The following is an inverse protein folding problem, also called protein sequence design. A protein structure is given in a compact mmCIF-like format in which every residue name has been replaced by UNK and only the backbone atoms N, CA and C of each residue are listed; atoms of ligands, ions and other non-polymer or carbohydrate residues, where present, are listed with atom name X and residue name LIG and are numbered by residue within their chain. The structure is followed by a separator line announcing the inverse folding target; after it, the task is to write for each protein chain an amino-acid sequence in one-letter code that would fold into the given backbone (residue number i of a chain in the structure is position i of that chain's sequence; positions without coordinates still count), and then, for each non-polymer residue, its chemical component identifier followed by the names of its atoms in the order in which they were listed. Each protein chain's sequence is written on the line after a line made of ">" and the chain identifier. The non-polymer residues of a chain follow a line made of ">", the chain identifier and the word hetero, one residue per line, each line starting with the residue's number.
data_IF_004460062613
#
_entry.id   IF_004460062613
#
_cell.length_a   1.000
_cell.length_b   1.000
_cell.length_c   1.000
_cell.angle_alpha   90.00
_cell.angle_beta   90.00
_cell.angle_gamma   90.00
#
_symmetry.space_group_name_H-M   'P 1'
#
loop_
_entity.id
_entity.type
_entity.pdbx_description
1 polymer ?
#
# COMPACT_ATOMS: atom_id res chain seq x y z
N UNK A 1 -24.56 -48.78 43.90
CA UNK A 1 -24.87 -47.62 43.02
C UNK A 1 -23.83 -47.48 41.83
N UNK A 2 -24.20 -48.12 40.85
CA UNK A 2 -22.70 -47.91 39.24
C UNK A 2 -22.83 -46.70 38.70
N UNK A 3 -21.41 -46.34 38.72
CA UNK A 3 -21.62 -45.19 37.67
C UNK A 3 -21.52 -44.89 36.54
N UNK A 4 -21.94 -44.88 35.57
CA UNK A 4 -22.06 -45.59 34.27
C UNK A 4 -20.70 -44.68 33.40
N UNK A 5 -19.70 -45.30 33.18
CA UNK A 5 -19.03 -44.10 31.97
C UNK A 5 -19.13 -43.94 30.72
N UNK A 6 -19.39 -43.12 30.06
CA UNK A 6 -19.54 -42.68 28.62
C UNK A 6 -18.56 -42.99 27.87
N UNK A 7 -18.78 -43.31 27.02
CA UNK A 7 -18.00 -43.81 25.68
C UNK A 7 -17.11 -42.28 24.91
N UNK A 8 -15.73 -42.49 24.80
CA UNK A 8 -14.55 -41.49 23.82
C UNK A 8 -15.03 -41.56 22.88
N UNK A 9 -15.48 -40.48 22.07
CA UNK A 9 -15.43 -40.46 20.62
C UNK A 9 -13.96 -40.41 20.07
N UNK A 10 -13.50 -41.47 19.76
CA UNK A 10 -12.00 -41.41 18.91
C UNK A 10 -12.29 -40.67 17.02
N UNK A 11 -11.49 -39.59 17.07
CA UNK A 11 -11.98 -38.88 15.84
C UNK A 11 -10.85 -40.23 14.98
N UNK A 12 -11.31 -39.77 13.43
CA UNK A 12 -10.45 -40.77 12.62
C UNK A 12 -9.01 -39.67 12.35
N UNK A 13 -7.93 -40.48 12.38
CA UNK A 13 -6.97 -40.37 11.83
C UNK A 13 -7.36 -40.06 10.03
N UNK A 14 -6.51 -39.14 9.65
CA UNK A 14 -6.74 -38.59 8.49
C UNK A 14 -5.15 -39.03 7.38
N UNK A 15 -5.25 -39.78 7.09
CA UNK A 15 -4.19 -40.93 5.76
C UNK A 15 -3.84 -39.61 5.25
N UNK A 16 -2.30 -39.39 5.40
CA UNK A 16 -1.27 -38.45 4.55
C UNK A 16 -1.28 -40.29 3.22
N UNK A 17 -1.91 -39.77 2.02
CA UNK A 17 -1.90 -39.95 0.99
C UNK A 17 -0.32 -39.11 0.11
N UNK A 18 0.73 -40.18 0.33
CA UNK A 18 2.56 -39.76 -0.45
C UNK A 18 1.59 -39.26 -1.73
N UNK A 19 2.28 -38.09 -2.14
CA UNK A 19 2.03 -38.10 -3.54
C UNK A 19 3.35 -38.33 -4.13
N UNK A 20 2.90 -39.64 -4.85
CA UNK A 20 3.56 -39.91 -6.20
C UNK A 20 3.93 -38.84 -7.54
N UNK A 21 5.23 -38.89 -8.30
CA UNK A 21 5.49 -38.18 -9.09
C UNK A 21 4.40 -38.36 -10.34
N UNK A 22 4.18 -37.24 -10.56
CA UNK A 22 3.30 -36.82 -11.76
C UNK A 22 4.42 -36.28 -12.86
N UNK A 23 5.16 -36.91 -13.53
CA UNK A 23 5.55 -35.86 -14.79
C UNK A 23 5.04 -35.01 -15.61
N UNK A 24 4.93 -34.03 -15.75
CA UNK A 24 5.03 -33.83 -17.30
C UNK A 24 3.57 -33.39 -18.09
N UNK A 25 2.76 -31.98 -17.48
CA UNK A 25 1.98 -31.50 -17.56
C UNK A 25 2.26 -29.55 -17.51
N UNK A 26 2.83 -29.86 -18.39
CA UNK A 26 3.12 -28.31 -19.11
C UNK A 26 1.71 -27.32 -19.02
N UNK A 27 1.37 -26.69 -17.85
CA UNK A 27 0.31 -26.07 -18.46
C UNK A 27 0.80 -24.86 -18.94
N UNK A 28 0.21 -24.23 -20.49
CA UNK A 28 0.59 -23.24 -21.03
C UNK A 28 0.12 -21.95 -20.07
N UNK A 29 1.84 -21.13 -19.39
CA UNK A 29 1.53 -19.94 -18.83
C UNK A 29 0.22 -18.79 -19.31
N UNK A 30 -0.56 -18.32 -18.89
CA UNK A 30 -1.46 -17.32 -19.20
C UNK A 30 -0.43 -16.35 -20.16
N UNK A 31 -0.82 -15.85 -21.33
CA UNK A 31 -0.68 -15.14 -21.77
C UNK A 31 -0.78 -13.55 -20.88
N UNK A 32 -0.26 -13.20 -20.29
CA UNK A 32 -0.68 -11.56 -20.36
C UNK A 32 0.04 -10.78 -21.06
N UNK A 33 -0.79 -9.43 -21.69
CA UNK A 33 -0.20 -8.51 -22.51
C UNK A 33 1.02 -8.00 -22.00
N UNK A 34 1.17 -8.48 -20.70
CA UNK A 34 2.44 -7.67 -20.06
C UNK A 34 3.75 -8.60 -19.57
N UNK A 35 4.23 -8.66 -21.27
CA UNK A 35 5.57 -9.65 -21.32
C UNK A 35 6.76 -8.85 -20.94
N UNK A 36 7.29 -8.87 -19.44
CA UNK A 36 8.58 -8.30 -19.16
C UNK A 36 9.79 -8.75 -19.88
N UNK A 37 9.94 -8.08 -21.11
CA UNK A 37 11.19 -8.06 -21.51
C UNK A 37 12.46 -7.45 -21.28
N UNK A 38 13.20 -8.41 -21.00
CA UNK A 38 14.94 -8.09 -20.61
C UNK A 38 15.41 -7.20 -22.15
N UNK A 39 15.35 -6.26 -22.37
CA UNK A 39 15.88 -5.41 -23.02
C UNK A 39 17.29 -5.52 -22.39
N UNK A 40 18.23 -6.23 -22.94
CA UNK A 40 19.39 -5.41 -22.60
C UNK A 40 19.78 -4.07 -23.11
N UNK A 41 19.12 -2.67 -22.36
CA UNK A 41 19.47 -1.73 -23.02
C UNK A 41 20.64 -1.07 -22.84
N UNK A 42 21.49 -1.06 -23.88
CA UNK A 42 22.56 -0.11 -22.90
C UNK A 42 22.05 1.03 -23.50
N UNK A 43 22.44 1.46 -22.18
CA UNK A 43 22.16 3.16 -21.20
C UNK A 43 22.43 4.03 -22.22
N UNK A 44 21.81 4.76 -23.21
CA UNK A 44 21.84 6.07 -23.86
C UNK A 44 21.57 7.28 -23.11
N UNK A 45 21.38 7.32 -21.46
CA UNK A 45 21.40 8.15 -20.86
C UNK A 45 22.74 8.12 -19.25
N UNK A 46 23.61 7.83 -19.46
CA UNK A 46 24.37 7.89 -18.71
C UNK A 46 24.87 9.54 -18.39
N UNK A 47 23.79 10.22 -18.34
CA UNK A 47 24.03 11.53 -18.22
C UNK A 47 24.53 11.84 -16.37
N UNK A 48 25.47 11.68 -16.14
CA UNK A 48 26.33 11.92 -14.82
C UNK A 48 26.23 13.73 -14.06
N UNK A 49 25.38 13.89 -14.48
CA UNK A 49 24.68 15.28 -14.00
C UNK A 49 23.36 15.19 -13.45
N UNK A 50 22.73 14.16 -13.66
CA UNK A 50 21.10 13.97 -12.73
C UNK A 50 21.46 13.46 -11.31
N UNK A 51 22.66 13.37 -10.54
CA UNK A 51 22.89 12.61 -9.42
C UNK A 51 22.84 13.89 -8.27
N UNK A 52 22.89 15.47 -8.58
CA UNK A 52 22.50 16.38 -7.93
C UNK A 52 21.40 17.42 -8.03
N UNK A 53 19.87 16.89 -8.62
CA UNK A 53 18.94 17.62 -8.18
C UNK A 53 18.70 17.84 -7.31
N UNK A 54 18.92 19.10 -6.67
CA UNK A 54 18.31 19.87 -5.58
C UNK A 54 17.05 20.00 -5.67
N UNK A 55 15.80 20.20 -4.54
CA UNK A 55 14.78 20.56 -4.65
C UNK A 55 14.96 22.08 -5.78
N UNK A 56 15.72 22.80 -5.48
CA UNK A 56 15.97 24.08 -6.01
C UNK A 56 15.59 23.72 -7.75
N UNK A 57 16.24 22.70 -8.03
CA UNK A 57 16.51 22.13 -9.87
C UNK A 57 14.91 21.63 -9.91
N UNK A 58 14.16 21.44 -9.04
CA UNK A 58 13.50 20.42 -9.83
C UNK A 58 12.04 21.83 -9.93
N UNK A 59 12.07 22.59 -9.58
CA UNK A 59 11.10 24.54 -9.38
C UNK A 59 11.33 24.54 -10.94
N UNK A 60 13.08 24.06 -11.34
CA UNK A 60 13.20 24.18 -12.69
C UNK A 60 12.67 23.78 -13.93
N UNK A 61 11.99 22.90 -13.58
CA UNK A 61 11.55 21.51 -14.52
C UNK A 61 10.16 21.15 -13.82
N UNK A 62 8.86 22.11 -13.62
CA UNK A 62 7.77 22.00 -13.34
C UNK A 62 7.22 21.05 -14.02
N UNK A 63 6.69 19.95 -13.97
CA UNK A 63 6.24 18.93 -14.98
C UNK A 63 5.05 19.33 -15.33
N UNK A 64 4.98 19.81 -17.01
CA UNK A 64 3.40 20.03 -17.12
C UNK A 64 2.46 18.39 -17.02
N UNK A 65 1.57 18.27 -16.17
CA UNK A 65 0.92 17.62 -15.21
C UNK A 65 0.16 16.83 -16.88
N UNK A 66 -0.35 17.73 -17.52
CA UNK A 66 -1.93 17.14 -18.44
C UNK A 66 -1.01 16.68 -19.43
N UNK A 67 0.22 17.45 -20.02
CA UNK A 67 1.16 16.42 -21.01
C UNK A 67 1.25 15.60 -20.48
N UNK A 68 1.91 14.80 -19.25
CA UNK A 68 2.26 13.72 -18.84
C UNK A 68 1.26 12.67 -18.84
N UNK A 69 0.25 13.41 -18.21
CA UNK A 69 -1.16 12.47 -17.87
C UNK A 69 -1.84 11.85 -19.39
N UNK A 70 -1.79 12.85 -20.09
CA UNK A 70 -1.93 12.46 -21.78
C UNK A 70 -1.08 10.99 -22.28
N UNK A 71 0.38 11.54 -21.99
CA UNK A 71 1.29 10.17 -22.58
C UNK A 71 1.12 9.17 -21.71
N UNK A 72 0.72 9.49 -20.40
CA UNK A 72 0.45 7.97 -19.98
C UNK A 72 -1.11 7.18 -20.05
N UNK A 73 -1.64 8.00 -20.39
CA UNK A 73 -3.35 7.45 -20.42
C UNK A 73 -3.62 6.52 -21.27
N UNK A 74 -2.56 5.50 -22.38
CA UNK A 74 -2.84 4.07 -22.97
C UNK A 74 -1.69 3.67 -22.62
N UNK A 75 -1.01 3.98 -21.13
CA UNK A 75 0.34 3.31 -20.53
C UNK A 75 -0.45 1.73 -19.66
N UNK A 76 0.37 0.67 -19.71
CA UNK A 76 0.04 -0.27 -18.47
C UNK A 76 0.79 0.04 -17.72
N UNK A 77 0.49 -0.12 -16.20
CA UNK A 77 1.00 -0.33 -15.00
C UNK A 77 2.51 -0.12 -15.36
N UNK A 78 3.13 -1.42 -15.63
CA UNK A 78 4.37 -1.34 -15.82
C UNK A 78 5.59 -0.30 -16.59
N UNK A 79 4.84 0.07 -17.50
CA UNK A 79 5.49 1.43 -18.58
C UNK A 79 5.17 2.51 -17.22
N UNK A 80 4.21 2.78 -16.46
CA UNK A 80 4.10 4.05 -15.96
C UNK A 80 5.27 3.43 -14.45
N UNK A 81 5.37 2.28 -14.42
CA UNK A 81 6.36 2.34 -13.19
C UNK A 81 7.71 2.55 -13.77
N UNK A 82 7.98 2.03 -14.69
CA UNK A 82 9.45 2.21 -15.94
C UNK A 82 9.65 3.61 -16.19
N UNK A 83 8.67 4.43 -16.62
CA UNK A 83 8.49 5.84 -16.34
C UNK A 83 9.00 6.73 -15.50
N UNK A 84 8.29 6.25 -14.18
CA UNK A 84 8.60 6.90 -12.96
C UNK A 84 10.16 6.51 -12.33
N UNK A 85 10.89 5.54 -12.88
CA UNK A 85 11.60 4.82 -12.56
C UNK A 85 12.91 6.09 -13.22
N UNK A 86 12.48 6.08 -14.01
CA UNK A 86 13.47 6.74 -15.73
C UNK A 86 13.24 8.51 -14.98
N UNK A 87 12.36 9.01 -14.89
CA UNK A 87 12.13 10.15 -14.85
C UNK A 87 12.44 10.47 -12.94
N UNK A 88 12.68 10.02 -12.14
CA UNK A 88 12.70 9.90 -10.29
C UNK A 88 14.00 9.32 -10.38
N UNK A 89 14.50 8.56 -10.68
CA UNK A 89 16.00 7.91 -10.25
C UNK A 89 15.76 7.54 -9.14
N UNK A 90 16.75 8.23 -8.08
CA UNK A 90 16.67 7.44 -6.88
C UNK A 90 15.84 7.82 -5.75
N UNK A 91 15.38 9.26 -6.20
CA UNK A 91 13.53 10.08 -5.40
C UNK A 91 12.48 9.29 -5.52
N UNK A 92 12.35 8.11 -6.38
CA UNK A 92 11.33 7.56 -6.56
C UNK A 92 11.12 6.31 -5.33
N UNK A 93 10.00 6.33 -4.28
CA UNK A 93 9.59 5.81 -3.41
C UNK A 93 8.30 5.40 -3.77
N UNK A 94 7.83 4.07 -2.78
CA UNK A 94 6.55 3.63 -2.74
C UNK A 94 6.01 3.36 -1.58
N UNK A 95 4.82 3.58 -0.93
CA UNK A 95 4.42 3.25 -0.03
C UNK A 95 3.37 1.88 -0.29
N UNK A 96 3.06 0.93 0.79
CA UNK A 96 2.30 0.06 1.33
C UNK A 96 1.73 0.15 2.39
N UNK A 97 0.37 0.00 3.03
CA UNK A 97 -0.43 -0.86 4.19
C UNK A 97 -0.30 -2.00 4.38
N UNK A 98 0.37 -3.36 3.63
CA UNK A 98 0.17 -4.26 3.20
C UNK A 98 -1.42 -4.68 2.95
N UNK A 99 -2.22 -4.05 2.86
CA UNK A 99 -3.82 -4.27 2.76
C UNK A 99 -4.08 -5.27 1.81
N UNK A 100 -5.23 -5.42 1.89
CA UNK A 100 -5.95 -7.10 1.41
C UNK A 100 -4.95 -7.74 -0.21
N UNK A 101 -4.74 -6.80 -1.32
CA UNK A 101 -4.09 -6.91 -2.51
C UNK A 101 -3.09 -6.38 -2.56
N UNK A 102 -2.41 -5.77 -1.56
CA UNK A 102 -0.48 -4.95 -1.55
C UNK A 102 0.13 -5.87 -2.39
N UNK A 103 0.05 -7.08 -2.58
CA UNK A 103 1.16 -8.10 -3.21
C UNK A 103 1.08 -7.24 -4.77
N UNK A 104 0.15 -7.00 -5.46
CA UNK A 104 -0.10 -6.54 -6.89
C UNK A 104 1.43 -5.31 -7.08
N UNK A 105 1.42 -4.07 -6.58
CA UNK A 105 1.83 -3.50 -6.47
C UNK A 105 3.67 -3.68 -6.19
N UNK A 106 3.42 -4.35 -4.72
CA UNK A 106 4.69 -4.87 -4.27
C UNK A 106 5.88 -5.67 -5.61
N UNK A 107 5.06 -6.52 -5.61
CA UNK A 107 5.55 -7.19 -6.84
C UNK A 107 6.14 -6.66 -7.95
N UNK A 108 5.13 -5.86 -8.88
CA UNK A 108 4.83 -5.14 -10.04
C UNK A 108 6.36 -4.01 -9.92
N UNK A 109 6.32 -3.41 -8.55
CA UNK A 109 7.32 -2.32 -8.45
C UNK A 109 8.89 -2.96 -8.41
N UNK A 110 8.71 -3.92 -7.81
CA UNK A 110 10.15 -4.38 -7.43
C UNK A 110 10.53 -5.53 -8.37
N UNK A 111 9.81 -6.22 -9.73
CA UNK A 111 10.16 -6.47 -10.54
C UNK A 111 11.06 -5.71 -11.54
N UNK A 112 10.28 -4.10 -11.33
CA UNK A 112 10.88 -3.43 -12.46
C UNK A 112 12.09 -2.53 -11.88
N UNK A 113 12.24 -2.21 -10.61
CA UNK A 113 13.18 -1.48 -9.49
C UNK A 113 13.32 -2.23 -8.32
N UNK A 114 14.10 -3.54 -8.03
CA UNK A 114 14.48 -4.81 -7.49
C UNK A 114 14.49 -3.58 -6.07
N UNK A 115 15.58 -2.38 -5.77
CA UNK A 115 15.62 -2.32 -4.44
C UNK A 115 15.11 -0.44 -4.19
N UNK A 116 13.94 -0.51 -4.90
CA UNK A 116 13.07 0.78 -4.85
C UNK A 116 12.44 0.92 -2.80
N UNK A 117 12.93 1.84 -2.62
CA UNK A 117 12.85 1.70 -0.88
C UNK A 117 10.77 1.80 -0.72
N UNK A 118 10.43 1.04 0.09
CA UNK A 118 9.15 0.59 0.26
C UNK A 118 8.45 1.02 1.98
N UNK A 119 7.88 2.32 1.59
CA UNK A 119 7.71 2.80 3.09
C UNK A 119 6.48 2.24 3.87
N UNK A 120 5.94 1.72 4.97
CA UNK A 120 5.60 0.99 5.53
C UNK A 120 5.12 2.15 6.55
N UNK A 121 4.41 2.59 7.08
CA UNK A 121 3.40 3.21 8.55
C UNK A 121 3.33 1.94 9.18
N UNK A 122 3.61 1.43 10.60
CA UNK A 122 3.44 0.99 11.28
C UNK A 122 2.77 1.92 12.29
N UNK A 123 1.44 1.84 12.53
CA UNK A 123 0.69 2.43 13.55
C UNK A 123 0.65 2.11 14.79
N UNK A 124 1.24 0.88 15.20
CA UNK A 124 0.98 0.09 16.38
C UNK A 124 -0.49 -0.52 16.84
N UNK A 125 -1.27 0.05 15.51
CA UNK A 125 -2.59 -0.66 15.52
C UNK A 125 -3.05 -1.80 14.43
N UNK A 126 -2.35 -2.58 13.66
CA UNK A 126 -2.54 -3.07 12.77
C UNK A 126 -2.71 -4.39 13.47
N UNK A 127 -3.85 -5.45 12.38
CA UNK A 127 -3.86 -6.83 13.21
C UNK A 127 -2.99 -7.39 12.72
N UNK A 128 -2.42 -8.41 14.00
CA UNK A 128 -1.50 -9.30 13.71
C UNK A 128 -1.22 -10.34 12.20
N UNK A 129 -2.46 -10.34 12.17
CA UNK A 129 -2.36 -10.78 10.66
C UNK A 129 -1.71 -10.06 9.45
N UNK A 130 -1.99 -8.45 9.50
CA UNK A 130 -0.95 -7.85 8.79
C UNK A 130 0.31 -7.81 8.75
N UNK A 131 0.72 -8.05 10.05
CA UNK A 131 2.20 -7.91 10.78
C UNK A 131 2.87 -9.27 9.89
N UNK A 132 1.89 -10.47 10.14
CA UNK A 132 2.61 -11.83 9.63
C UNK A 132 2.81 -11.72 7.97
N UNK A 133 1.74 -11.16 7.51
CA UNK A 133 1.48 -10.59 6.21
C UNK A 133 2.81 -10.43 5.49
N UNK A 134 3.08 -8.95 6.14
CA UNK A 134 4.03 -7.97 5.98
C UNK A 134 5.85 -8.78 5.44
N UNK A 135 5.74 -9.70 7.17
CA UNK A 135 6.50 -10.50 6.85
C UNK A 135 7.16 -11.36 5.78
N UNK A 136 6.14 -12.21 5.72
CA UNK A 136 5.93 -13.02 4.29
C UNK A 136 6.09 -12.53 3.16
N UNK A 137 5.77 -11.62 2.82
CA UNK A 137 6.03 -10.58 1.39
C UNK A 137 7.30 -9.72 1.34
N UNK A 138 7.97 -9.75 2.80
CA UNK A 138 8.62 -8.79 2.33
C UNK A 138 10.16 -9.50 2.15
N UNK A 139 9.78 -11.32 2.72
CA UNK A 139 10.69 -12.21 2.73
C UNK A 139 10.73 -13.12 1.40
N UNK A 140 9.28 -12.68 0.75
CA UNK A 140 9.27 -13.75 -0.58
C UNK A 140 9.68 -12.36 -1.44
N UNK A 141 9.54 -11.34 -1.49
CA UNK A 141 9.82 -10.60 -2.66
C UNK A 141 10.98 -9.60 -2.74
N UNK A 142 11.78 -9.83 -1.06
CA UNK A 142 12.86 -9.10 -1.18
C UNK A 142 13.43 -7.57 -1.29
N UNK A 143 12.00 -7.32 0.10
CA UNK A 143 11.76 -5.79 -0.53
C UNK A 143 12.59 -4.86 0.53
N UNK A 144 13.29 -3.99 -0.27
CA UNK A 144 13.96 -2.74 0.56
C UNK A 144 12.88 -2.10 1.65
N UNK A 145 12.29 -2.60 2.87
CA UNK A 145 11.57 -2.14 3.58
C UNK A 145 11.62 -1.51 4.26
N UNK A 146 10.93 0.27 4.51
CA UNK A 146 11.58 1.15 5.62
C UNK A 146 10.26 1.26 6.28
N UNK A 147 10.05 0.72 7.88
CA UNK A 147 9.24 0.62 8.67
C UNK A 147 9.45 2.02 9.63
N UNK A 148 8.46 3.11 9.49
CA UNK A 148 8.29 4.32 10.02
C UNK A 148 6.73 4.13 11.08
N UNK A 149 7.32 4.58 12.11
CA UNK A 149 6.14 4.82 13.52
C UNK A 149 5.64 6.23 14.04
N UNK A 150 5.01 6.59 14.67
CA UNK A 150 5.09 7.97 15.55
C UNK A 150 5.84 7.81 16.22
N UNK A 151 6.13 8.91 16.94
CA UNK A 151 6.99 9.52 18.10
C UNK A 151 6.69 9.33 19.21
N UNK A 152 5.04 9.08 19.13
CA UNK A 152 4.41 8.83 20.34
C UNK A 152 4.28 7.35 20.87
N UNK A 153 4.29 6.75 21.01
CA UNK A 153 3.71 5.21 21.29
C UNK A 153 2.28 5.47 21.67
N UNK A 154 1.35 4.25 21.06
CA UNK A 154 0.18 3.70 21.27
C UNK A 154 -0.31 4.48 23.17
N UNK A 155 0.22 3.33 23.86
CA UNK A 155 -0.12 3.36 24.87
C UNK A 155 -0.23 5.56 25.79
N UNK A 156 0.83 6.23 24.70
CA UNK A 156 0.87 7.57 25.69
C UNK A 156 0.17 8.25 25.06
N UNK A 157 -0.04 7.82 23.40
CA UNK A 157 -1.29 8.67 22.59
C UNK A 157 -2.60 8.11 23.67
N UNK A 158 -3.01 7.00 23.86
CA UNK A 158 -4.08 6.75 24.41
C UNK A 158 -4.17 7.70 25.77
N UNK A 159 -3.31 7.73 26.67
CA UNK A 159 -3.27 7.86 28.05
C UNK A 159 -3.45 9.52 27.99
N UNK A 160 -2.70 10.16 26.99
CA UNK A 160 -3.26 11.70 26.76
C UNK A 160 -4.61 12.08 26.10
N UNK A 161 -4.78 11.48 25.13
CA UNK A 161 -5.76 11.69 24.03
C UNK A 161 -6.96 10.93 24.34
N UNK A 162 -6.73 9.82 25.26
CA UNK A 162 -7.82 8.39 24.90
C UNK A 162 -8.06 8.26 23.40
N UNK A 163 -9.02 7.27 23.86
CA UNK A 163 -9.15 6.52 22.20
C UNK A 163 -9.78 7.34 21.00
N UNK A 164 -9.25 7.92 20.17
CA UNK A 164 -9.58 8.86 19.43
C UNK A 164 -10.53 8.17 18.63
N UNK A 165 -10.97 7.02 17.99
CA UNK A 165 -11.72 6.23 17.57
C UNK A 165 -13.05 6.15 17.82
N UNK A 166 -13.10 6.09 19.20
CA UNK A 166 -14.07 5.84 20.31
C UNK A 166 -14.90 6.72 19.97
N UNK A 167 -14.78 8.62 19.97
CA UNK A 167 -15.14 9.55 20.21
C UNK A 167 -16.33 9.55 19.10
N UNK A 168 -16.27 9.10 17.89
CA UNK A 168 -17.54 9.26 16.88
C UNK A 168 -16.92 10.49 16.17
N UNK A 169 -16.33 10.80 16.09
CA UNK A 169 -16.05 12.51 15.79
C UNK A 169 -15.19 12.20 14.56
N UNK A 170 -15.08 13.31 13.46
CA UNK A 170 -14.29 13.24 12.37
C UNK A 170 -13.08 14.14 12.62
N UNK A 171 -12.92 14.93 13.55
CA UNK A 171 -11.55 15.66 13.90
C UNK A 171 -10.64 14.78 14.88
N UNK A 172 -11.36 13.97 15.56
CA UNK A 172 -11.01 13.11 16.52
C UNK A 172 -9.93 12.32 15.48
N UNK A 173 -10.51 11.51 14.58
CA UNK A 173 -10.16 10.15 13.86
C UNK A 173 -8.71 11.20 12.77
N UNK A 174 -9.02 12.51 12.19
CA UNK A 174 -8.18 13.62 11.91
C UNK A 174 -7.04 13.33 12.34
N UNK A 175 -7.36 13.74 14.09
CA UNK A 175 -6.40 13.66 14.50
C UNK A 175 -5.13 12.89 14.96
N UNK A 176 -6.37 11.60 14.93
CA UNK A 176 -5.31 9.74 14.62
C UNK A 176 -4.49 9.95 13.68
N UNK A 177 -4.93 9.82 12.16
CA UNK A 177 -4.37 9.67 11.42
C UNK A 177 -3.14 11.20 11.07
N UNK A 178 -3.07 11.93 11.52
CA UNK A 178 -2.16 13.13 11.68
C UNK A 178 -1.04 12.31 12.37
N UNK A 179 -1.38 12.11 13.77
CA UNK A 179 -0.29 11.59 14.51
C UNK A 179 0.22 10.36 14.22
N UNK A 180 -0.72 9.29 13.66
CA UNK A 180 -0.11 7.78 13.46
C UNK A 180 0.19 7.32 12.29
N UNK A 181 -0.34 8.24 11.06
CA UNK A 181 0.17 8.42 9.76
C UNK A 181 0.47 9.00 8.82
N UNK A 182 0.20 10.43 9.11
CA UNK A 182 0.68 11.77 8.25
C UNK A 182 1.99 11.96 8.35
N UNK A 183 1.99 12.47 9.80
CA UNK A 183 3.77 12.42 10.67
C UNK A 183 4.69 11.75 9.97
N UNK A 184 4.64 10.34 10.27
CA UNK A 184 5.44 9.61 10.30
C UNK A 184 5.66 9.27 8.52
N UNK A 185 4.76 9.49 7.69
CA UNK A 185 4.93 9.50 5.81
C UNK A 185 5.73 10.83 5.42
N UNK A 186 5.05 11.73 6.05
CA UNK A 186 5.90 12.90 6.07
C UNK A 186 7.37 12.93 5.95
N UNK A 187 8.10 12.77 7.48
CA UNK A 187 8.83 12.52 7.81
C UNK A 187 9.97 11.22 7.43
N UNK A 188 9.10 10.21 6.76
CA UNK A 188 9.60 9.07 5.51
C UNK A 188 10.08 9.41 4.48
N UNK A 189 9.25 10.13 3.38
CA UNK A 189 9.45 10.97 2.30
C UNK A 189 10.29 12.49 2.31
N UNK A 190 10.64 12.97 3.50
CA UNK A 190 11.83 13.95 3.75
C UNK A 190 13.27 13.21 3.78
N UNK A 191 13.48 11.99 4.64
CA UNK A 191 14.25 11.67 5.56
C UNK A 191 14.99 10.43 3.89
N UNK A 192 14.19 9.97 2.83
CA UNK A 192 14.18 9.46 2.03
C UNK A 192 14.73 10.32 0.95
N UNK A 193 14.59 11.52 0.95
CA UNK A 193 14.71 12.84 -0.11
C UNK A 193 14.39 12.27 -1.60
N UNK A 194 12.77 11.69 -1.14
CA UNK A 194 11.51 11.63 -2.12
C UNK A 194 11.17 12.43 -2.73
N UNK A 195 10.92 12.35 -4.35
CA UNK A 195 10.68 13.50 -4.91
C UNK A 195 9.32 13.05 -5.84
N UNK A 196 9.29 11.64 -5.89
CA UNK A 196 8.33 11.26 -6.13
C UNK A 196 7.50 9.98 -5.65
N UNK A 197 6.33 9.37 -5.83
CA UNK A 197 5.63 8.61 -4.64
C UNK A 197 4.98 7.43 -5.13
N UNK A 198 4.98 6.45 -5.50
CA UNK A 198 4.45 5.34 -6.40
C UNK A 198 3.42 4.59 -5.20
N UNK A 199 1.94 4.31 -5.73
CA UNK A 199 0.99 4.42 -4.65
C UNK A 199 -0.22 3.25 -5.35
N UNK A 200 -0.99 2.59 -4.79
CA UNK A 200 -1.29 1.17 -5.04
C UNK A 200 -2.59 1.66 -5.48
N UNK A 201 -3.31 3.33 -5.53
CA UNK A 201 -4.30 3.61 -5.79
C UNK A 201 -5.79 3.00 -6.54
N UNK A 202 -6.61 2.80 -6.62
CA UNK A 202 -7.78 2.48 -7.51
C UNK A 202 -9.12 3.28 -7.94
N UNK A 203 -9.19 4.11 -8.91
CA UNK A 203 -10.21 4.93 -9.13
C UNK A 203 -11.92 4.01 -8.86
N UNK A 204 -11.97 3.03 -8.85
CA UNK A 204 -13.15 1.92 -8.62
C UNK A 204 -13.40 2.13 -6.97
N UNK A 205 -12.67 2.51 -6.25
CA UNK A 205 -12.84 2.02 -4.56
C UNK A 205 -13.26 3.28 -4.09
N UNK A 206 -13.01 4.81 -4.71
CA UNK A 206 -14.39 6.14 -3.95
C UNK A 206 -14.02 7.04 -5.12
N UNK A 207 -15.19 7.67 -4.92
CA UNK A 207 -15.27 8.90 -5.38
C UNK A 207 -14.10 9.81 -5.56
N UNK A 208 -13.71 9.92 -4.18
CA UNK A 208 -12.70 11.02 -4.85
C UNK A 208 -10.93 10.66 -5.56
N UNK A 209 -11.06 8.86 -5.72
CA UNK A 209 -10.56 8.60 -6.40
C UNK A 209 -10.63 8.66 -7.51
N UNK A 210 -11.78 8.29 -8.14
CA UNK A 210 -12.19 8.48 -9.87
C UNK A 210 -11.94 9.60 -10.24
N UNK A 211 -11.68 11.30 -9.37
CA UNK A 211 -11.06 12.57 -10.06
C UNK A 211 -9.69 12.72 -9.93
N UNK A 212 -8.95 11.21 -9.73
CA UNK A 212 -7.74 11.38 -9.44
C UNK A 212 -6.75 10.86 -10.75
N UNK A 213 -5.75 11.86 -11.28
CA UNK A 213 -5.17 10.95 -12.51
C UNK A 213 -3.98 10.07 -12.37
N UNK A 214 -3.13 9.50 -13.35
CA UNK A 214 -2.18 8.74 -13.27
C UNK A 214 -0.90 9.53 -12.14
N UNK A 215 -0.32 10.86 -12.59
CA UNK A 215 0.23 11.62 -11.88
C UNK A 215 -0.58 12.94 -11.65
N UNK A 216 -0.18 12.92 -10.10
CA UNK A 216 -0.78 14.29 -9.57
C UNK A 216 0.44 14.80 -8.75
N UNK A 217 -0.24 15.60 -8.16
CA UNK A 217 1.31 16.65 -7.52
C UNK A 217 0.59 16.69 -6.12
N UNK A 218 1.49 16.48 -4.95
CA UNK A 218 0.80 16.11 -3.71
C UNK A 218 2.00 17.24 -2.96
N UNK A 219 1.89 18.63 -2.49
CA UNK A 219 2.72 19.31 -2.04
C UNK A 219 3.82 19.61 -3.13
N UNK A 220 5.24 19.31 -2.69
CA UNK A 220 6.10 19.55 -3.15
C UNK A 220 6.57 18.50 -4.13
N UNK A 221 5.99 16.73 -3.85
CA UNK A 221 5.90 15.66 -4.28
C UNK A 221 4.85 15.12 -5.66
N UNK A 222 5.88 14.51 -6.49
CA UNK A 222 4.43 13.94 -7.81
C UNK A 222 4.24 12.66 -7.31
N UNK A 223 3.03 11.99 -7.38
CA UNK A 223 2.26 10.48 -6.76
C UNK A 223 2.03 10.26 -8.34
N UNK A 224 2.52 9.14 -8.24
CA UNK A 224 2.21 8.57 -9.47
C UNK A 224 1.11 7.01 -9.15
N UNK A 225 0.00 6.46 -9.74
CA UNK A 225 -0.97 5.55 -9.59
C UNK A 225 -0.89 4.69 -10.91
N UNK A 226 0.08 3.51 -10.95
CA UNK A 226 0.29 2.67 -12.22
C UNK A 226 -0.68 1.91 -12.16
N UNK A 227 -1.99 1.40 -11.48
CA UNK A 227 -2.90 1.04 -11.08
C UNK A 227 -4.05 1.28 -10.79
N UNK A 228 -4.08 2.83 -11.32
CA UNK A 228 -5.65 4.10 -11.24
C UNK A 228 -7.04 2.82 -12.08
N UNK A 229 -6.24 2.67 -12.63
CA UNK A 229 -7.58 1.82 -13.60
C UNK A 229 -8.05 0.82 -13.56
N UNK A 230 -6.96 0.18 -13.07
CA UNK A 230 -7.34 -2.13 -12.75
C UNK A 230 -9.01 -1.49 -11.72
N UNK A 231 -9.44 -2.89 -12.20
CA UNK A 231 -10.93 -3.38 -11.87
C UNK A 231 -10.38 -4.37 -10.35
N UNK A 232 -11.09 -4.61 -9.73
CA UNK A 232 -11.00 -5.81 -8.73
C UNK A 232 -10.78 -6.85 -9.66
N UNK A 233 -10.98 -7.16 -10.89
CA UNK A 233 -10.97 -8.88 -11.61
C UNK A 233 -9.37 -8.40 -12.78
N UNK A 234 -8.99 -7.26 -13.09
CA UNK A 234 -7.38 -6.90 -13.05
C UNK A 234 -6.75 -7.23 -11.76
N UNK A 235 -6.77 -6.80 -10.63
CA UNK A 235 -5.91 -7.14 -9.80
C UNK A 235 -6.00 -8.97 -9.33
N UNK A 236 -7.50 -9.17 -9.13
CA UNK A 236 -7.44 -10.96 -9.26
C UNK A 236 -6.72 -11.60 -10.72
N UNK A 237 -6.46 -11.49 -11.12
CA UNK A 237 -6.26 -11.99 -12.59
C UNK A 237 -4.69 -12.04 -12.36
N UNK A 238 -3.79 -10.53 -11.96
CA UNK A 238 -2.64 -10.69 -11.50
C UNK A 238 -2.39 -11.61 -10.65
N UNK A 239 -3.36 -11.34 -9.19
CA UNK A 239 -2.39 -12.02 -7.98
C UNK A 239 -2.82 -13.96 -8.48
N UNK A 240 -3.49 -14.37 -9.37
CA UNK A 240 -3.60 -15.74 -10.02
C UNK A 240 -2.70 -16.06 -10.86
N UNK A 241 -2.23 -15.28 -11.43
CA UNK A 241 -1.28 -15.46 -12.34
C UNK A 241 0.65 -15.30 -11.93
N UNK A 242 0.52 -14.76 -11.00
CA UNK A 242 1.63 -14.66 -10.64
C UNK A 242 2.01 -15.57 -9.02
N UNK A 243 0.83 -16.19 -8.64
CA UNK A 243 0.87 -16.84 -7.73
C UNK A 243 0.51 -16.83 -5.94
N UNK A 244 0.55 -15.32 -6.25
CA UNK A 244 0.61 -14.05 -5.38
C UNK A 244 -0.71 -14.27 -4.46
N UNK A 245 -0.19 -13.82 -3.08
CA UNK A 245 -1.05 -14.09 -1.81
C UNK A 245 -2.05 -13.12 -1.41
N UNK A 246 -3.81 -13.09 -1.44
CA UNK A 246 -4.10 -12.08 -0.15
C UNK A 246 -4.10 -11.96 1.42
N UNK A 247 -3.81 -10.68 1.39
CA UNK A 247 -4.03 -10.61 2.42
C UNK A 247 -5.14 -11.81 3.81
N UNK A 248 -4.61 -12.08 4.79
CA UNK A 248 -5.34 -13.70 5.00
C UNK A 248 -6.93 -12.70 6.01
N UNK A 249 -6.99 -11.98 6.17
CA UNK A 249 -8.13 -11.42 6.38
C UNK A 249 -9.35 -11.08 4.62
N UNK A 250 -8.75 -11.22 3.72
CA UNK A 250 -9.91 -11.31 2.60
C UNK A 250 -10.82 -12.78 2.25
N UNK A 251 -10.32 -14.14 2.89
CA UNK A 251 -11.11 -14.91 3.72
C UNK A 251 -12.33 -14.72 4.18
N UNK A 252 -11.69 -13.78 5.34
CA UNK A 252 -12.78 -13.22 6.25
C UNK A 252 -13.93 -12.36 5.52
N UNK A 253 -13.86 -12.29 4.62
CA UNK A 253 -14.69 -10.97 3.89
C UNK A 253 -14.34 -9.57 3.66
N UNK A 254 -13.00 -9.33 4.52
CA UNK A 254 -12.40 -7.96 4.20
C UNK A 254 -12.13 -7.33 2.95
N UNK A 255 -12.50 -6.53 2.53
CA UNK A 255 -11.97 -5.81 1.00
C UNK A 255 -11.37 -4.98 1.33
N UNK A 256 -10.97 -4.45 2.40
CA UNK A 256 -9.91 -3.01 3.06
C UNK A 256 -9.81 -3.57 4.25
N UNK A 257 -8.56 -3.76 4.69
CA UNK A 257 -7.57 -3.88 6.23
C UNK A 257 -6.93 -2.32 6.40
N UNK A 258 -6.82 -1.66 7.68
CA UNK A 258 -5.81 -1.34 8.16
C UNK A 258 -5.80 -1.39 9.90
N UNK A 259 -6.11 -0.55 10.49
CA UNK A 259 -6.07 -0.35 11.69
C UNK A 259 -7.54 -1.32 12.48
N UNK A 260 -6.83 -2.36 13.39
CA UNK A 260 -8.07 -3.12 14.12
C UNK A 260 -9.49 -2.30 14.02
N UNK A 261 -9.05 -1.20 15.14
CA UNK A 261 -10.43 0.01 15.46
C UNK A 261 -11.59 0.18 14.26
N UNK A 262 -10.58 0.14 13.18
CA UNK A 262 -10.86 0.75 12.18
C UNK A 262 -11.33 0.32 10.94
N UNK A 263 -11.04 -0.96 10.71
CA UNK A 263 -11.90 -2.30 10.17
C UNK A 263 -12.38 -3.05 10.29
N UNK A 264 -13.40 -3.50 9.19
CA UNK A 264 -14.34 -4.54 9.46
C UNK A 264 -14.50 -5.27 8.24
N UNK A 265 -15.30 -6.43 8.80
CA UNK A 265 -15.42 -7.28 7.25
C UNK A 265 -16.94 -6.45 6.35
N UNK A 266 -16.76 -6.75 5.04
CA UNK A 266 -18.18 -6.45 3.97
C UNK A 266 -19.42 -6.88 4.45
N UNK A 267 -20.42 -5.96 4.67
CA UNK A 267 -21.91 -6.44 5.02
C UNK A 267 -22.61 -5.98 3.90
N UNK A 268 -24.04 -6.49 3.39
CA UNK A 268 -25.25 -6.61 2.85
C UNK A 268 -25.75 -4.78 3.05
N UNK A 269 -25.49 -4.06 3.98
CA UNK A 269 -26.02 -2.68 4.28
C UNK A 269 -24.57 -1.92 3.92
N UNK A 270 -23.55 -1.92 3.47
CA UNK A 270 -22.53 -1.46 2.60
C UNK A 270 -22.64 -0.81 0.96
N UNK A 271 -22.83 0.04 0.59
CA UNK A 271 -22.54 0.77 -1.07
C UNK A 271 -21.50 0.45 -1.31
N UNK A 272 -19.82 0.85 -0.32
CA UNK A 272 -18.73 0.96 -1.41
C UNK A 272 -17.85 -0.26 0.13
N UNK A 273 -17.05 -0.86 -0.93
CA UNK A 273 -15.58 -1.40 -0.18
C UNK A 273 -15.24 -0.63 1.50
N UNK A 274 -15.30 0.92 1.17
CA UNK A 274 -14.58 1.95 1.45
C UNK A 274 -15.26 2.19 3.06
N UNK A 275 -16.80 1.86 2.83
CA UNK A 275 -17.52 2.31 4.21
C UNK A 275 -17.47 1.01 5.36
N UNK A 276 -16.64 -0.03 5.08
CA UNK A 276 -15.95 -0.70 5.86
C UNK A 276 -14.64 -0.04 7.04
N UNK A 277 -14.53 1.37 6.88
CA UNK A 277 -13.44 2.04 7.11
C UNK A 277 -13.65 3.07 8.46
N UNK A 278 -13.12 3.60 8.74
CA UNK A 278 -13.40 4.51 9.64
C UNK A 278 -15.05 4.84 10.27
N UNK A 279 -15.24 3.29 10.55
CA UNK A 279 -17.20 3.37 10.66
C UNK A 279 -17.78 3.97 10.14
N UNK A 280 -17.57 4.19 8.54
CA UNK A 280 -18.65 4.85 7.43
C UNK A 280 -18.45 6.22 8.00
N UNK A 281 -17.53 7.38 8.55
CA UNK A 281 -17.59 8.63 8.58
C UNK A 281 -16.55 8.87 7.79
N UNK A 282 -15.87 8.61 7.27
CA UNK A 282 -14.49 9.07 6.06
C UNK A 282 -14.19 7.61 5.14
N UNK A 283 -14.09 7.66 3.97
CA UNK A 283 -13.23 6.74 3.03
C UNK A 283 -11.90 6.57 2.89
N UNK A 284 -11.28 7.85 3.05
CA UNK A 284 -9.97 8.23 2.99
C UNK A 284 -9.19 8.60 4.02
N UNK A 285 -7.89 7.94 4.83
CA UNK A 285 -7.11 8.51 5.37
C UNK A 285 -6.31 9.76 5.18
N UNK A 286 -5.78 10.27 6.08
CA UNK A 286 -5.10 12.04 5.65
C UNK A 286 -3.66 12.08 4.46
N UNK A 287 -3.35 10.91 4.44
CA UNK A 287 -1.99 10.75 3.20
C UNK A 287 -2.52 10.34 1.82
N UNK A 288 -3.78 10.15 1.85
CA UNK A 288 -4.16 10.63 0.47
C UNK A 288 -5.41 11.43 -0.04
N UNK A 289 -5.45 12.82 1.01
CA UNK A 289 -6.17 13.90 1.13
C UNK A 289 -5.16 15.15 0.31
N UNK A 290 -5.67 16.03 -0.51
CA UNK A 290 -4.65 17.66 -0.47
C UNK A 290 -4.50 17.81 1.02
N UNK A 291 -3.14 18.22 1.15
CA UNK A 291 -2.56 18.75 2.22
C UNK A 291 -3.35 20.07 2.32
N UNK A 292 -4.01 20.98 3.00
CA UNK A 292 -4.38 22.15 3.11
C UNK A 292 -3.28 22.91 4.04
N UNK A 293 -2.82 24.14 3.56
CA UNK A 293 -1.69 24.13 4.02
C UNK A 293 -2.57 25.50 5.07
N UNK A 294 -2.55 24.80 6.01
CA UNK A 294 -3.28 25.01 7.66
C UNK A 294 -2.41 24.93 8.73
N UNK A 295 -1.78 25.77 9.13
CA UNK A 295 -1.27 25.50 10.69
C UNK A 295 -0.97 24.21 11.15
N UNK A 296 0.38 23.94 10.87
CA UNK A 296 1.42 23.43 11.86
C UNK A 296 1.00 23.99 13.49
N UNK A 297 0.53 23.92 14.14
CA UNK A 297 0.23 24.49 15.52
C UNK A 297 1.43 23.18 16.29
N UNK A 298 2.77 23.90 16.51
CA UNK A 298 3.78 23.51 17.05
C UNK A 298 3.64 23.03 17.83
N UNK A 299 3.36 22.11 18.70
CA UNK A 299 3.19 21.16 20.06
C UNK A 299 4.85 21.55 20.38
N UNK A 300 4.70 22.65 20.83
CA UNK A 300 5.50 23.34 21.58
C UNK A 300 5.90 22.55 22.79
N UNK A 301 6.90 22.07 22.79
CA UNK A 301 7.95 21.09 23.83
C UNK A 301 8.46 21.68 24.77
N UNK A 302 8.43 22.80 25.60
CA UNK A 302 8.74 23.91 26.43
C UNK A 302 7.25 24.21 27.75
N UNK A 303 7.12 22.76 27.95
CA UNK A 303 6.85 22.80 29.78
C UNK A 303 6.96 21.86 30.56
N UNK A 304 8.51 21.72 30.66
CA UNK A 304 9.22 20.69 31.97
C UNK A 304 9.24 21.71 33.12
#
# INVERSE_FOLDING_TARGET
>A
MSRAREPRTTMPRLNLIAHDQVEGVVTPQPQFPYSFSKTESKDPYQNEELDHLTSATLEKYKLDLEVINQQLQDSTAPQIIEYAAQMFGNGLVMSTSFGIQSAVMLHMATRIIPDIPVIWIDTGYLPPETYRFAEQLTEQLKLNLKVYQSPISPARMEALYGRLWEQNDVDAFNRYDQMRKVEPMQRALGELQATAWLAGLRSDQTDHRKSLDIVNRQGDLYKLLPILRWTAKDVYQYLQAYDLPYHPFFDLGYTTVGDWHSSRPLTLEDDHERDTRFQGLKQECGLHLPQTSGEAESLDSSSL
#
